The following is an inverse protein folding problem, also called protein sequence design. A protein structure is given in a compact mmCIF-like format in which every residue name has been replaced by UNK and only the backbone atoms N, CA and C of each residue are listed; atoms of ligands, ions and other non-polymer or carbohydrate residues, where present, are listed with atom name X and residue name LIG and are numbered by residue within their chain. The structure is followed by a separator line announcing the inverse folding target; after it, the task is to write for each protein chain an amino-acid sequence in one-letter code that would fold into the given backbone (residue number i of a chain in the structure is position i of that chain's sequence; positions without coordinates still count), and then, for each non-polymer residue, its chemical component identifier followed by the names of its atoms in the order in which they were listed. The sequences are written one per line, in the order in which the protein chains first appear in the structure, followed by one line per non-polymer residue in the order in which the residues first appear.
data_IF_328306077005
#
_entry.id   IF_328306077005
#
_cell.length_a   1.000
_cell.length_b   1.000
_cell.length_c   1.000
_cell.angle_alpha   90.00
_cell.angle_beta   90.00
_cell.angle_gamma   90.00
#
_symmetry.space_group_name_H-M   'P 1'
#
loop_
_entity.id
_entity.type
_entity.pdbx_description
1 polymer ?
#
# COMPACT_ATOMS: atom_id res chain seq x y z
N UNK A 1 -12.48 16.67 -7.22
CA UNK A 1 -13.16 15.14 -7.15
C UNK A 1 -11.94 14.63 -8.74
N UNK A 2 -12.08 13.68 -8.77
CA UNK A 2 -11.51 12.79 -9.83
C UNK A 2 -12.39 11.57 -10.39
N UNK A 3 -12.49 11.28 -11.26
CA UNK A 3 -12.56 9.74 -11.82
C UNK A 3 -11.48 9.24 -12.57
N UNK A 4 -11.30 7.91 -12.20
CA UNK A 4 -10.07 7.21 -13.14
C UNK A 4 -10.42 5.82 -13.51
N UNK A 5 -10.60 5.74 -14.88
CA UNK A 5 -11.12 4.15 -15.22
C UNK A 5 -9.37 3.38 -15.30
N UNK A 6 -9.27 2.31 -14.53
CA UNK A 6 -7.69 1.31 -14.81
C UNK A 6 -8.57 0.11 -15.62
N UNK A 7 -7.36 -0.34 -16.41
CA UNK A 7 -7.29 -1.06 -17.48
C UNK A 7 -6.12 -1.43 -17.51
N UNK A 8 -5.96 -3.25 -17.14
CA UNK A 8 -5.04 -3.87 -17.34
C UNK A 8 -5.40 -5.18 -17.99
N UNK A 9 -4.39 -5.66 -19.30
CA UNK A 9 -4.28 -6.62 -20.08
C UNK A 9 -3.09 -7.53 -19.81
N UNK A 10 -3.53 -8.29 -19.50
CA UNK A 10 -1.70 -9.37 -19.39
C UNK A 10 -1.81 -10.27 -19.96
N UNK A 11 -1.33 -10.31 -21.40
CA UNK A 11 -1.06 -11.62 -22.59
C UNK A 11 -0.28 -13.01 -21.54
N UNK A 12 -0.39 -13.98 -21.20
CA UNK A 12 0.78 -14.83 -20.55
C UNK A 12 0.69 -15.98 -21.73
N UNK A 13 1.78 -16.35 -22.05
CA UNK A 13 2.06 -17.40 -23.18
C UNK A 13 2.17 -19.08 -22.39
N UNK A 14 1.43 -19.87 -23.41
CA UNK A 14 1.87 -20.76 -23.12
C UNK A 14 3.25 -21.40 -22.51
N UNK A 15 3.77 -22.10 -21.75
CA UNK A 15 4.87 -22.43 -20.63
C UNK A 15 4.93 -23.36 -20.06
N UNK A 16 5.91 -24.33 -19.69
CA UNK A 16 6.39 -25.42 -19.41
C UNK A 16 7.06 -25.20 -18.07
N UNK A 17 6.27 -25.83 -16.70
CA UNK A 17 7.01 -26.17 -15.58
C UNK A 17 7.62 -27.22 -15.24
N UNK A 18 8.28 -27.02 -14.68
CA UNK A 18 8.73 -28.15 -13.72
C UNK A 18 9.20 -28.24 -13.01
N UNK A 19 7.75 -29.44 -11.78
CA UNK A 19 7.94 -29.00 -10.53
C UNK A 19 7.67 -31.24 -9.81
N UNK A 20 8.83 -30.90 -9.04
CA UNK A 20 9.20 -32.46 -8.39
C UNK A 20 9.97 -33.87 -9.33
N UNK A 21 10.15 -33.17 -10.68
CA UNK A 21 11.03 -34.45 -11.16
C UNK A 21 9.83 -34.33 -12.77
N UNK A 22 8.59 -33.87 -12.61
CA UNK A 22 7.71 -33.38 -13.80
C UNK A 22 7.45 -32.46 -14.38
N UNK A 23 8.13 -32.38 -15.68
CA UNK A 23 7.63 -31.45 -16.43
C UNK A 23 5.88 -31.58 -17.28
N UNK A 24 5.13 -30.61 -16.81
CA UNK A 24 4.03 -30.11 -17.27
C UNK A 24 3.83 -29.24 -18.27
N UNK A 25 3.24 -28.83 -19.05
CA UNK A 25 2.82 -28.11 -19.92
C UNK A 25 1.72 -27.15 -19.54
N UNK A 26 1.58 -25.85 -19.45
CA UNK A 26 0.44 -24.80 -18.91
C UNK A 26 0.23 -23.93 -19.81
N UNK A 27 -1.36 -24.17 -20.28
CA UNK A 27 -2.03 -23.33 -21.09
C UNK A 27 -2.02 -21.45 -20.68
N UNK A 28 -1.15 -20.69 -21.68
CA UNK A 28 -1.66 -19.33 -21.49
C UNK A 28 -2.86 -18.85 -22.00
N UNK A 29 -3.01 -17.51 -21.08
CA UNK A 29 -4.57 -17.01 -21.36
C UNK A 29 -3.98 -15.15 -21.40
N UNK A 30 -4.75 -14.44 -21.70
CA UNK A 30 -5.19 -12.94 -21.19
C UNK A 30 -5.95 -12.93 -19.68
N UNK A 31 -5.18 -12.16 -19.00
CA UNK A 31 -5.88 -11.71 -17.69
C UNK A 31 -6.42 -10.37 -17.57
N UNK A 32 -7.54 -9.87 -17.40
CA UNK A 32 -7.94 -8.80 -17.23
C UNK A 32 -8.75 -8.13 -16.44
N UNK A 33 -8.02 -7.05 -15.76
CA UNK A 33 -8.21 -6.38 -14.49
C UNK A 33 -9.08 -5.05 -14.92
N UNK A 34 -10.22 -4.79 -14.41
CA UNK A 34 -10.79 -3.64 -14.86
C UNK A 34 -11.21 -3.12 -13.71
N UNK A 35 -11.70 -1.64 -13.41
CA UNK A 35 -12.40 -1.19 -12.17
C UNK A 35 -12.20 0.47 -12.00
N UNK A 36 -13.20 0.93 -12.66
CA UNK A 36 -14.03 2.71 -12.40
C UNK A 36 -13.11 3.02 -10.53
N UNK A 37 -12.29 3.64 -10.36
CA UNK A 37 -11.67 4.51 -9.31
C UNK A 37 -12.14 6.14 -8.87
N UNK A 38 -12.36 6.41 -7.82
CA UNK A 38 -13.14 7.72 -7.71
C UNK A 38 -11.97 7.95 -6.05
N UNK A 39 -11.69 9.32 -6.89
CA UNK A 39 -10.71 9.94 -5.38
C UNK A 39 -11.39 11.76 -5.16
N UNK A 40 -11.93 11.36 -3.91
CA UNK A 40 -12.63 12.92 -3.38
C UNK A 40 -11.51 13.33 -2.42
N UNK A 41 -11.53 14.99 -2.69
CA UNK A 41 -10.52 15.71 -1.37
C UNK A 41 -11.48 17.05 -0.97
N UNK A 42 -11.76 17.59 -0.12
CA UNK A 42 -12.14 18.42 0.42
C UNK A 42 -11.33 19.29 1.35
N UNK A 43 -11.17 20.77 0.91
CA UNK A 43 -9.95 21.63 1.67
C UNK A 43 -11.04 22.20 2.56
N UNK A 44 -11.04 22.97 3.77
CA UNK A 44 -11.80 24.16 3.66
C UNK A 44 -10.52 25.17 4.60
N UNK A 45 -10.62 26.36 3.85
CA UNK A 45 -10.17 27.56 4.58
C UNK A 45 -10.61 27.72 6.20
N UNK A 46 -10.02 28.03 7.01
CA UNK A 46 -10.67 28.31 8.71
C UNK A 46 -9.78 29.13 8.47
N UNK A 47 -9.44 30.13 7.90
CA UNK A 47 -8.54 31.70 8.32
C UNK A 47 -7.15 31.89 6.77
N UNK A 48 -6.97 32.56 6.76
CA UNK A 48 -5.85 33.19 5.52
C UNK A 48 -4.46 32.04 5.64
N UNK A 49 -4.37 31.90 7.19
CA UNK A 49 -3.49 30.88 7.36
C UNK A 49 -3.29 29.36 7.25
N UNK A 50 -4.83 29.24 7.96
CA UNK A 50 -5.26 27.41 8.13
C UNK A 50 -6.25 26.93 7.33
N UNK A 51 -5.91 25.73 6.75
CA UNK A 51 -6.50 25.06 6.06
C UNK A 51 -6.91 23.44 6.89
N UNK A 52 -7.94 22.83 6.93
CA UNK A 52 -8.53 21.59 7.30
C UNK A 52 -8.81 21.11 5.77
N UNK A 53 -8.66 19.80 5.56
CA UNK A 53 -8.34 19.17 5.07
C UNK A 53 -9.02 17.36 5.25
N UNK A 54 -10.06 17.21 4.16
CA UNK A 54 -9.87 15.37 4.09
C UNK A 54 -9.73 14.66 2.56
N UNK A 55 -9.40 13.84 2.73
CA UNK A 55 -9.70 12.68 1.00
C UNK A 55 -9.81 11.27 1.43
N UNK A 56 -10.19 11.06 -0.03
CA UNK A 56 -10.89 9.76 -0.08
C UNK A 56 -9.97 9.16 -1.64
N UNK A 57 -9.29 8.27 -1.37
CA UNK A 57 -8.81 7.80 -3.07
C UNK A 57 -8.51 6.52 -2.95
N UNK A 58 -8.84 5.69 -4.14
CA UNK A 58 -8.73 4.48 -4.69
C UNK A 58 -7.39 3.99 -5.49
N UNK A 59 -6.98 3.06 -5.46
CA UNK A 59 -5.95 2.10 -5.68
C UNK A 59 -6.67 1.18 -6.61
N UNK A 60 -5.96 0.24 -7.45
CA UNK A 60 -6.06 -0.97 -8.04
C UNK A 60 -5.19 -1.48 -9.00
N UNK A 61 -4.38 -2.45 -8.86
CA UNK A 61 -3.05 -2.89 -9.02
C UNK A 61 -3.30 -4.35 -9.43
N UNK A 62 -3.02 -5.19 -11.05
CA UNK A 62 -3.37 -6.44 -11.17
C UNK A 62 -2.96 -7.22 -10.23
N UNK A 63 -2.93 -8.84 -10.62
CA UNK A 63 -2.14 -9.26 -9.59
C UNK A 63 -0.66 -9.48 -9.71
N UNK A 64 -0.31 -10.35 -8.50
CA UNK A 64 1.15 -10.81 -8.66
C UNK A 64 1.87 -11.96 -9.56
N UNK A 65 2.58 -11.50 -10.94
CA UNK A 65 2.42 -12.52 -11.95
C UNK A 65 3.47 -13.72 -11.37
N UNK A 66 4.03 -13.76 -10.14
CA UNK A 66 4.58 -14.84 -9.75
C UNK A 66 3.57 -15.87 -9.11
N UNK A 67 2.16 -15.66 -9.04
CA UNK A 67 1.18 -16.90 -8.91
C UNK A 67 1.17 -17.86 -9.95
N UNK A 68 1.19 -17.11 -10.93
CA UNK A 68 1.41 -18.14 -12.52
C UNK A 68 2.85 -19.50 -12.20
N UNK A 69 3.44 -19.17 -11.61
CA UNK A 69 4.88 -20.02 -11.42
C UNK A 69 4.68 -21.18 -11.08
N UNK A 70 3.77 -21.25 -9.98
CA UNK A 70 3.34 -22.19 -9.40
C UNK A 70 1.60 -22.77 -9.15
N UNK A 71 0.98 -22.65 -10.05
CA UNK A 71 -0.21 -22.41 -10.16
C UNK A 71 -0.91 -24.04 -9.95
N UNK A 72 -2.04 -24.23 -9.47
CA UNK A 72 -2.10 -25.68 -9.35
C UNK A 72 -2.91 -26.25 -10.44
N UNK A 73 -3.38 -25.27 -11.29
CA UNK A 73 -4.59 -26.04 -12.46
C UNK A 73 -3.76 -25.93 -14.20
N UNK A 74 -3.59 -26.64 -14.56
CA UNK A 74 -3.15 -26.28 -16.12
C UNK A 74 -3.68 -25.38 -17.01
N UNK A 75 -4.37 -24.46 -16.91
CA UNK A 75 -4.70 -23.38 -18.04
C UNK A 75 -4.77 -21.69 -16.89
N UNK A 76 -4.08 -20.98 -17.30
CA UNK A 76 -4.34 -19.15 -17.18
C UNK A 76 -6.01 -19.06 -16.71
N UNK A 77 -6.39 -19.12 -17.66
CA UNK A 77 -8.03 -19.21 -17.80
C UNK A 77 -8.42 -19.70 -16.66
N UNK A 78 -8.28 -21.04 -16.14
CA UNK A 78 -9.09 -21.71 -15.13
C UNK A 78 -8.16 -21.06 -13.88
N UNK A 79 -7.26 -20.60 -13.44
CA UNK A 79 -6.28 -19.74 -12.48
C UNK A 79 -6.77 -18.71 -12.16
N UNK A 80 -7.62 -17.68 -13.10
CA UNK A 80 -7.54 -15.96 -13.29
C UNK A 80 -8.46 -16.07 -12.01
N UNK A 81 -9.26 -16.81 -11.66
CA UNK A 81 -10.49 -16.39 -10.37
C UNK A 81 -9.35 -16.51 -8.85
N UNK A 82 -8.33 -16.72 -8.91
CA UNK A 82 -7.48 -17.05 -7.76
C UNK A 82 -6.53 -16.32 -7.78
N UNK A 83 -5.93 -15.16 -8.88
CA UNK A 83 -5.08 -14.38 -8.64
C UNK A 83 -5.99 -12.91 -9.00
N UNK A 84 -6.66 -12.33 -7.57
CA UNK A 84 -7.31 -11.05 -7.35
C UNK A 84 -6.47 -9.90 -8.03
N UNK A 85 -7.15 -8.92 -8.47
CA UNK A 85 -6.32 -7.12 -8.68
C UNK A 85 -6.48 -7.07 -7.17
N UNK A 86 -5.53 -6.50 -6.49
CA UNK A 86 -5.27 -5.68 -5.19
C UNK A 86 -5.70 -4.22 -5.45
N UNK A 87 -6.94 -4.18 -4.58
CA UNK A 87 -7.42 -3.05 -4.14
C UNK A 87 -6.94 -1.89 -3.07
N UNK A 88 -7.06 -0.87 -3.36
CA UNK A 88 -6.58 0.22 -2.09
C UNK A 88 -7.39 1.18 -1.77
N UNK A 89 -8.17 1.34 -0.59
CA UNK A 89 -9.05 2.46 -0.11
C UNK A 89 -8.22 3.33 1.15
N UNK A 90 -7.79 4.61 0.55
CA UNK A 90 -7.19 5.14 0.95
C UNK A 90 -7.86 6.69 1.72
N UNK A 91 -7.49 7.02 3.01
CA UNK A 91 -8.50 7.67 3.61
C UNK A 91 -7.71 8.94 4.42
N UNK A 92 -7.79 10.44 3.88
CA UNK A 92 -6.75 11.11 5.07
C UNK A 92 -7.26 12.30 5.46
N UNK A 93 -6.73 12.91 6.51
CA UNK A 93 -7.66 14.12 7.10
C UNK A 93 -6.58 14.51 7.99
N UNK A 94 -6.84 15.96 8.01
CA UNK A 94 -5.84 17.10 8.79
C UNK A 94 -6.20 18.32 8.52
N UNK A 95 -5.03 19.16 8.96
CA UNK A 95 -4.92 20.30 8.84
C UNK A 95 -3.06 20.79 8.62
N UNK A 96 -3.39 21.74 7.74
CA UNK A 96 -2.51 22.83 7.26
C UNK A 96 -2.09 23.86 7.69
N UNK A 97 -0.89 24.44 8.18
CA UNK A 97 -0.62 25.97 8.63
C UNK A 97 0.35 26.43 7.88
N UNK A 98 0.17 27.70 7.40
CA UNK A 98 1.19 28.60 6.66
C UNK A 98 1.13 30.10 6.88
N UNK A 99 2.13 30.61 7.79
CA UNK A 99 2.43 32.03 7.27
C UNK A 99 3.74 32.69 7.65
N UNK A 100 4.05 33.50 7.55
CA UNK A 100 5.00 34.28 6.79
C UNK A 100 6.21 33.81 7.09
N UNK A 101 6.31 32.99 8.87
CA UNK A 101 7.47 32.15 9.85
C UNK A 101 7.44 31.20 10.23
N UNK A 102 6.02 30.54 9.89
CA UNK A 102 5.79 28.95 10.72
C UNK A 102 4.75 28.54 9.28
N UNK A 103 5.25 27.16 9.22
CA UNK A 103 4.47 26.08 8.81
C UNK A 103 4.32 25.11 9.12
N UNK A 104 3.02 24.14 9.22
CA UNK A 104 3.31 23.07 9.84
C UNK A 104 1.91 22.18 9.27
N UNK A 105 1.74 21.14 9.62
CA UNK A 105 1.00 19.97 9.38
C UNK A 105 0.72 19.21 10.22
N UNK A 106 -0.64 18.88 10.69
CA UNK A 106 -0.85 17.37 11.13
C UNK A 106 -1.99 16.49 10.70
N UNK A 107 -1.66 15.48 10.12
CA UNK A 107 -2.44 14.31 9.21
C UNK A 107 -2.68 13.28 9.73
N UNK A 108 -3.39 12.68 9.69
CA UNK A 108 -3.91 11.18 10.12
C UNK A 108 -4.47 10.89 8.86
N UNK A 109 -3.97 9.68 8.73
CA UNK A 109 -4.27 8.39 7.72
C UNK A 109 -4.90 6.75 8.02
N UNK A 110 -5.89 6.72 7.08
CA UNK A 110 -6.18 5.14 7.20
C UNK A 110 -6.02 4.36 5.55
N UNK A 111 -5.30 3.41 5.71
CA UNK A 111 -5.30 2.44 4.85
C UNK A 111 -5.47 1.31 4.21
N UNK A 112 -6.82 1.25 3.79
CA UNK A 112 -7.52 -0.50 3.40
C UNK A 112 -7.32 -1.00 2.38
N UNK A 113 -6.54 -2.47 2.58
CA UNK A 113 -5.61 -3.03 1.35
C UNK A 113 -6.18 -4.29 1.13
N UNK A 114 -6.98 -4.69 0.10
CA UNK A 114 -7.86 -5.91 -0.10
C UNK A 114 -7.20 -6.64 -1.29
N UNK A 115 -6.79 -8.23 -0.68
CA UNK A 115 -6.12 -8.84 -2.05
C UNK A 115 -4.54 -8.49 -1.78
N UNK A 116 -4.05 -8.05 -1.42
CA UNK A 116 -2.14 -7.15 -1.33
C UNK A 116 -1.62 -8.45 -1.37
N UNK A 117 -0.82 -8.29 -2.09
CA UNK A 117 0.30 -9.50 -2.53
C UNK A 117 1.82 -9.08 -1.52
N UNK A 118 2.00 -9.99 -0.66
CA UNK A 118 3.25 -9.96 0.27
C UNK A 118 4.18 -11.39 0.44
N UNK A 119 5.29 -11.10 1.01
CA UNK A 119 6.07 -12.07 1.32
C UNK A 119 6.33 -12.27 2.95
N UNK A 120 6.19 -13.74 3.28
CA UNK A 120 5.63 -13.85 4.87
C UNK A 120 7.28 -14.69 4.97
N UNK A 121 8.12 -13.93 5.87
CA UNK A 121 9.19 -14.71 6.53
C UNK A 121 9.13 -14.98 7.77
N UNK A 122 7.67 -14.97 8.45
CA UNK A 122 7.26 -15.16 9.95
C UNK A 122 6.03 -16.26 9.79
N UNK A 123 5.59 -16.94 9.19
CA UNK A 123 4.57 -17.99 9.08
C UNK A 123 5.61 -19.05 9.42
N UNK A 124 5.28 -19.71 10.80
CA UNK A 124 6.03 -20.84 11.12
C UNK A 124 5.44 -22.09 10.52
N UNK A 125 6.23 -22.85 9.90
CA UNK A 125 5.93 -24.09 8.48
C UNK A 125 4.93 -24.45 8.80
N UNK A 126 3.22 -23.89 8.55
CA UNK A 126 2.39 -24.73 8.69
C UNK A 126 1.36 -24.41 7.84
N UNK A 127 1.69 -23.90 6.74
CA UNK A 127 0.88 -24.13 5.27
C UNK A 127 1.35 -25.39 4.36
N UNK A 128 1.13 -26.25 4.11
CA UNK A 128 1.02 -27.48 3.62
C UNK A 128 1.24 -27.58 1.84
N UNK A 129 1.51 -26.18 1.69
CA UNK A 129 1.31 -25.67 0.55
C UNK A 129 2.38 -25.23 0.08
N UNK A 130 3.17 -26.11 -0.64
CA UNK A 130 4.57 -25.20 -1.73
C UNK A 130 4.36 -24.33 -2.44
N UNK A 131 4.15 -23.04 -2.22
CA UNK A 131 4.55 -22.07 -3.11
C UNK A 131 5.59 -21.16 -2.44
N UNK A 132 6.80 -20.86 -3.08
CA UNK A 132 7.76 -20.25 -2.54
C UNK A 132 7.24 -18.50 -2.76
N UNK A 133 5.84 -18.24 -1.49
CA UNK A 133 5.83 -16.78 -1.41
C UNK A 133 5.63 -15.54 -2.10
N UNK A 134 4.28 -15.38 -1.94
CA UNK A 134 3.22 -14.60 -2.58
C UNK A 134 2.06 -15.27 -1.88
N UNK A 135 1.90 -14.12 -0.54
CA UNK A 135 0.28 -14.34 0.22
C UNK A 135 -0.48 -13.63 -0.44
N UNK A 136 -1.73 -14.22 -0.36
CA UNK A 136 -2.30 -12.79 -0.34
C UNK A 136 -3.17 -12.74 1.11
N UNK A 137 -3.50 -11.13 1.33
CA UNK A 137 -3.74 -10.93 2.03
C UNK A 137 -4.67 -9.47 2.30
N UNK A 138 -5.38 -9.11 3.48
CA UNK A 138 -5.95 -7.43 3.65
C UNK A 138 -5.04 -7.28 4.58
N UNK A 139 -5.10 -5.74 4.29
CA UNK A 139 -4.30 -4.86 4.98
C UNK A 139 -4.37 -3.73 5.34
N UNK A 140 -4.52 -3.55 6.79
CA UNK A 140 -4.81 -2.25 7.20
C UNK A 140 -3.89 -1.41 7.83
N UNK A 141 -3.34 -0.34 7.35
CA UNK A 141 -2.28 0.49 7.99
C UNK A 141 -2.87 2.01 8.52
N UNK A 142 -2.60 2.31 9.60
CA UNK A 142 -2.71 3.60 10.16
C UNK A 142 -2.22 4.36 10.89
N UNK A 143 -2.03 5.95 11.09
CA UNK A 143 -1.12 6.68 11.61
C UNK A 143 -1.39 7.72 11.79
N UNK A 144 -0.13 8.67 12.22
CA UNK A 144 -0.17 10.00 12.04
C UNK A 144 1.14 10.77 11.71
N UNK A 145 0.88 12.08 10.66
CA UNK A 145 1.93 12.82 10.61
C UNK A 145 2.13 14.10 10.47
N UNK A 146 2.49 14.78 11.74
CA UNK A 146 3.27 16.02 11.68
C UNK A 146 4.32 16.73 11.71
N UNK A 147 4.10 17.30 10.63
CA UNK A 147 5.45 18.76 10.64
C UNK A 147 5.39 20.46 11.14
N UNK A 148 6.76 20.83 11.35
CA UNK A 148 6.87 22.06 11.84
C UNK A 148 8.07 22.59 11.25
N UNK A 149 7.90 23.55 10.51
CA UNK A 149 8.98 24.29 10.28
C UNK A 149 8.62 25.81 10.82
N UNK A 150 9.62 26.36 11.19
CA UNK A 150 10.49 27.78 11.66
C UNK A 150 10.82 28.68 11.11
N UNK A 151 10.88 29.73 10.26
CA UNK A 151 12.10 30.42 9.64
C UNK A 151 12.51 31.82 11.13
N UNK A 152 13.73 31.42 11.27
CA UNK A 152 14.48 32.21 12.30
C UNK A 152 14.37 33.78 11.77
N UNK A 153 15.01 33.83 10.26
CA UNK A 153 15.03 34.95 9.61
C UNK A 153 15.29 34.28 8.07
N UNK A 154 16.05 35.44 7.07
CA UNK A 154 15.67 34.91 5.78
C UNK A 154 16.87 34.18 5.31
N UNK A 155 17.73 34.00 5.89
CA UNK A 155 18.65 33.11 5.58
C UNK A 155 18.51 31.52 6.48
N UNK A 156 17.79 31.22 7.76
CA UNK A 156 17.80 29.95 8.89
C UNK A 156 15.96 29.83 8.63
N UNK A 157 16.20 28.46 8.27
CA UNK A 157 15.03 27.52 8.49
C UNK A 157 15.31 26.45 9.71
N UNK A 158 14.12 26.26 10.54
CA UNK A 158 14.82 25.08 11.17
C UNK A 158 13.30 24.28 11.10
N UNK A 159 13.30 22.93 10.63
CA UNK A 159 12.07 21.80 10.61
C UNK A 159 12.04 21.30 11.35
N UNK A 160 11.35 20.56 11.38
CA UNK A 160 11.15 18.85 12.19
C UNK A 160 9.93 18.20 12.13
N UNK A 161 10.00 16.74 11.78
CA UNK A 161 8.52 15.94 11.49
C UNK A 161 8.91 14.44 12.15
N UNK A 162 7.23 14.60 12.87
CA UNK A 162 7.32 13.27 13.09
C UNK A 162 6.06 12.29 12.38
N UNK A 163 6.37 10.98 12.39
CA UNK A 163 5.71 9.94 11.61
C UNK A 163 5.56 8.73 12.87
N UNK A 164 4.14 8.36 13.02
CA UNK A 164 3.70 6.76 13.58
C UNK A 164 2.71 6.30 12.64
N UNK A 165 2.82 4.92 12.70
CA UNK A 165 2.18 4.36 11.94
C UNK A 165 2.20 2.82 12.52
N UNK A 166 0.81 2.05 12.67
CA UNK A 166 1.05 0.38 12.79
C UNK A 166 -0.38 -0.22 11.90
N UNK A 167 -0.11 -1.28 12.01
CA UNK A 167 -0.93 -1.95 10.42
C UNK A 167 -0.95 -3.53 11.11
N UNK A 168 -2.34 -3.89 10.83
CA UNK A 168 -2.43 -5.13 10.80
C UNK A 168 -2.68 -5.92 9.54
N UNK A 169 -2.18 -7.03 8.95
CA UNK A 169 -2.65 -8.01 8.07
C UNK A 169 -3.28 -9.20 8.07
N UNK A 170 -4.90 -9.72 8.05
CA UNK A 170 -5.13 -10.44 7.81
C UNK A 170 -4.96 -11.54 6.59
N UNK A 171 -4.89 -12.86 7.10
CA UNK A 171 -5.00 -14.11 5.86
C UNK A 171 -6.29 -14.42 5.83
N UNK A 172 -6.54 -14.15 4.43
CA UNK A 172 -7.55 -13.80 3.35
C UNK A 172 -8.37 -15.43 3.64
N UNK A 173 -7.11 -16.67 3.43
CA UNK A 173 -7.99 -18.07 4.02
C UNK A 173 -8.03 -18.35 5.30
N UNK A 174 -7.64 -18.12 6.51
CA UNK A 174 -7.64 -18.20 7.85
C UNK A 174 -8.79 -17.36 8.20
N UNK A 175 -8.69 -16.12 8.21
CA UNK A 175 -9.06 -14.84 9.04
C UNK A 175 -7.84 -14.41 9.87
N UNK A 176 -6.98 -14.96 10.24
CA UNK A 176 -6.04 -14.69 11.79
C UNK A 176 -5.75 -13.23 10.83
N UNK A 177 -5.30 -12.44 12.28
CA UNK A 177 -4.20 -11.03 12.50
C UNK A 177 -3.02 -11.28 12.92
N UNK A 178 -2.60 -10.71 11.96
CA UNK A 178 -0.93 -10.76 12.18
C UNK A 178 -0.47 -9.01 12.67
N UNK A 179 0.18 -8.75 13.11
CA UNK A 179 0.93 -7.22 13.71
C UNK A 179 1.58 -6.89 12.37
N UNK A 180 1.70 -5.73 11.41
CA UNK A 180 3.00 -5.77 10.73
C UNK A 180 4.33 -5.35 11.28
N UNK A 181 5.02 -5.72 11.04
CA UNK A 181 6.64 -5.30 11.24
C UNK A 181 7.00 -4.37 10.34
N UNK A 182 8.07 -3.38 10.77
CA UNK A 182 8.81 -2.33 9.88
C UNK A 182 9.42 -2.40 8.71
N UNK A 183 9.46 -3.52 7.86
CA UNK A 183 9.76 -4.22 6.66
C UNK A 183 8.64 -3.50 6.09
N UNK A 184 7.64 -3.33 6.06
CA UNK A 184 6.49 -2.97 4.60
C UNK A 184 5.65 -1.84 4.69
N UNK A 185 5.66 -1.50 6.42
CA UNK A 185 5.39 0.12 6.71
C UNK A 185 6.90 0.68 7.40
N UNK A 186 6.84 1.62 6.78
CA UNK A 186 7.98 2.74 7.46
C UNK A 186 7.98 2.55 9.01
N UNK A 187 9.44 2.12 9.19
CA UNK A 187 9.49 2.04 10.92
C UNK A 187 9.11 2.94 11.31
N UNK A 188 8.27 2.18 12.88
CA UNK A 188 8.38 3.23 13.87
C UNK A 188 9.78 3.69 14.36
N UNK A 189 9.85 5.06 13.91
CA UNK A 189 11.04 5.86 14.46
C UNK A 189 11.09 5.49 15.64
N UNK A 190 11.49 4.16 16.81
CA UNK A 190 11.68 4.24 18.15
C UNK A 190 12.25 5.86 18.76
N UNK A 191 12.54 6.44 18.25
CA UNK A 191 13.57 7.67 18.62
C UNK A 191 13.25 9.29 17.85
N UNK A 192 12.43 9.77 18.95
CA UNK A 192 12.32 10.92 18.35
C UNK A 192 13.85 12.08 17.98
N UNK A 193 14.29 11.53 16.48
CA UNK A 193 15.30 12.01 15.88
C UNK A 193 15.19 13.20 15.32
N UNK A 194 15.15 14.47 15.52
CA UNK A 194 14.82 15.84 14.72
C UNK A 194 15.55 15.85 13.59
N UNK A 195 15.23 16.07 12.50
CA UNK A 195 15.41 15.92 11.13
C UNK A 195 16.19 17.70 11.30
N UNK A 196 17.39 17.95 11.23
CA UNK A 196 17.67 19.38 11.08
C UNK A 196 18.31 19.08 9.40
N UNK A 197 17.58 19.46 8.71
CA UNK A 197 17.88 19.98 7.51
C UNK A 197 18.35 21.31 7.59
N UNK A 198 19.69 21.42 7.58
CA UNK A 198 20.51 22.66 7.50
C UNK A 198 20.57 22.87 6.07
N UNK A 199 19.50 23.72 5.43
CA UNK A 199 20.13 23.86 4.15
C UNK A 199 20.59 25.80 4.10
N UNK A 200 21.74 25.79 4.21
CA UNK A 200 22.54 26.69 3.75
C UNK A 200 22.75 27.36 2.60
#
# INVERSE_FOLDING_TARGET
MGLRYENFEIEVPAYQRYSRGILSEKQGDTLKYHKPLVNLGLVYSLNDSTDVFASFSQGYSHADMRMLRDMPVDSVAEFSADIPATQTNYYETGLRFNNQDLQGSLSFFYSDITDGYGYDYNVDAQISQRVAAVVVADEKVWGFEATLDYRINEAIKIGTSVSQSEGKRTNSETGVDYWMNGTKITQSRRRPMPIIDLTI
#
